data_IF_436571409447
#
_entry.id   IF_436571409447
#
_cell.length_a   1.000
_cell.length_b   1.000
_cell.length_c   1.000
_cell.angle_alpha   90.00
_cell.angle_beta   90.00
_cell.angle_gamma   90.00
#
_symmetry.space_group_name_H-M   'P 1'
#
loop_
_entity.id
_entity.type
_entity.pdbx_description
1 polymer ?
#
# COMPACT_ATOMS: atom_id res chain seq x y z
N UNK A 1 -20.21 -16.00 -8.89
CA UNK A 1 -18.54 -16.02 -9.64
C UNK A 1 -18.87 -14.66 -10.57
N UNK A 2 -19.60 -13.89 -10.87
CA UNK A 2 -18.94 -12.65 -11.76
C UNK A 2 -18.74 -12.08 -10.69
N UNK A 3 -19.80 -11.70 -9.50
CA UNK A 3 -19.40 -10.94 -8.55
C UNK A 3 -17.86 -11.28 -8.08
N UNK A 4 -17.55 -11.92 -8.05
CA UNK A 4 -15.82 -12.55 -7.44
C UNK A 4 -14.85 -12.09 -8.22
N UNK A 5 -14.78 -12.10 -9.88
CA UNK A 5 -13.68 -11.26 -10.60
C UNK A 5 -14.12 -10.05 -11.16
N UNK A 6 -15.13 -9.03 -10.67
CA UNK A 6 -15.17 -7.95 -10.87
C UNK A 6 -14.36 -7.40 -9.55
N UNK A 7 -14.60 -7.99 -8.32
CA UNK A 7 -14.25 -7.45 -7.11
C UNK A 7 -12.64 -7.83 -7.61
N UNK A 8 -12.18 -8.89 -7.85
CA UNK A 8 -10.71 -9.66 -7.96
C UNK A 8 -9.85 -8.38 -9.06
N UNK A 9 -10.72 -7.82 -10.41
CA UNK A 9 -10.44 -6.89 -10.87
C UNK A 9 -9.93 -5.69 -10.41
N UNK A 10 -10.81 -5.01 -9.55
CA UNK A 10 -11.06 -3.83 -9.17
C UNK A 10 -10.06 -3.73 -8.06
N UNK A 11 -9.64 -4.87 -6.89
CA UNK A 11 -8.29 -5.05 -6.08
C UNK A 11 -7.05 -5.12 -6.82
N UNK A 12 -6.89 -5.23 -8.59
CA UNK A 12 -6.09 -5.00 -9.26
C UNK A 12 -5.75 -4.14 -9.55
N UNK A 13 -6.78 -3.29 -9.51
CA UNK A 13 -6.96 -2.05 -10.40
C UNK A 13 -6.06 -1.21 -9.13
N UNK A 14 -6.36 -1.10 -8.36
CA UNK A 14 -6.10 -0.35 -6.53
C UNK A 14 -4.83 -0.63 -6.38
N UNK A 15 -4.37 -2.05 -6.73
CA UNK A 15 -3.20 -2.32 -6.14
C UNK A 15 -2.11 -1.95 -7.00
N UNK A 16 -2.77 -1.84 -8.43
CA UNK A 16 -1.61 -0.79 -9.26
C UNK A 16 -1.41 0.76 -9.25
N UNK A 17 -2.54 1.04 -8.66
CA UNK A 17 -2.22 2.33 -8.93
C UNK A 17 -1.82 2.81 -7.35
N UNK A 18 -1.54 2.07 -6.64
CA UNK A 18 -0.61 2.21 -5.24
C UNK A 18 0.66 1.93 -5.44
N UNK A 19 0.97 1.06 -6.65
CA UNK A 19 2.71 0.81 -6.97
C UNK A 19 3.19 1.52 -7.66
N UNK A 20 2.10 2.54 -8.71
CA UNK A 20 2.42 3.56 -8.99
C UNK A 20 2.89 4.66 -8.25
N UNK A 21 1.90 5.42 -6.93
CA UNK A 21 2.07 6.36 -6.71
C UNK A 21 3.36 5.57 -5.19
N UNK A 22 3.85 4.73 -4.99
CA UNK A 22 5.12 4.11 -4.24
C UNK A 22 5.71 4.63 -5.01
N UNK A 23 5.83 4.10 -6.35
CA UNK A 23 7.66 4.38 -7.46
C UNK A 23 7.46 6.00 -7.43
N UNK A 24 6.61 6.55 -7.46
CA UNK A 24 7.18 7.95 -7.33
C UNK A 24 7.50 8.63 -5.63
N UNK A 25 6.67 8.05 -5.12
CA UNK A 25 7.28 8.50 -3.71
C UNK A 25 8.49 7.92 -3.27
N UNK A 26 9.41 6.91 -4.04
CA UNK A 26 10.39 6.47 -3.45
C UNK A 26 11.31 7.01 -4.64
N UNK A 27 10.77 7.23 -5.81
CA UNK A 27 11.87 8.03 -6.58
C UNK A 27 12.46 9.24 -6.09
N UNK A 28 11.29 10.13 -5.80
CA UNK A 28 11.43 11.50 -4.32
C UNK A 28 12.70 11.29 -3.52
N UNK A 29 12.52 10.09 -2.50
CA UNK A 29 13.56 10.17 -1.44
C UNK A 29 14.36 9.28 -1.95
N UNK A 30 14.89 9.08 -3.39
CA UNK A 30 16.12 8.59 -4.09
C UNK A 30 16.30 6.74 -3.89
N UNK A 31 15.04 6.41 -3.93
CA UNK A 31 15.34 4.86 -4.02
C UNK A 31 14.53 4.74 -5.55
N UNK A 32 14.95 4.39 -6.06
CA UNK A 32 14.62 3.48 -7.77
C UNK A 32 13.67 2.08 -7.82
N UNK A 33 12.52 1.97 -7.96
CA UNK A 33 11.71 1.25 -7.71
C UNK A 33 11.34 0.62 -9.31
N UNK A 34 11.89 0.07 -10.07
CA UNK A 34 11.46 -0.72 -11.36
C UNK A 34 10.44 -1.57 -11.82
N UNK A 35 9.28 -1.58 -11.92
CA UNK A 35 8.14 -2.45 -11.72
C UNK A 35 8.29 -2.86 -12.92
N UNK A 36 7.57 -4.44 -13.03
CA UNK A 36 7.68 -5.15 -14.25
C UNK A 36 5.88 -4.93 -14.53
N UNK A 37 5.64 -4.79 -15.48
CA UNK A 37 4.23 -4.51 -16.33
C UNK A 37 3.33 -5.83 -16.71
N UNK A 38 4.31 -6.28 -17.19
CA UNK A 38 3.63 -8.06 -17.39
C UNK A 38 3.38 -8.59 -16.63
N UNK A 39 2.01 -9.87 -16.79
CA UNK A 39 2.00 -10.43 -15.68
C UNK A 39 2.97 -11.85 -15.67
N UNK A 40 3.31 -12.06 -17.18
CA UNK A 40 4.41 -13.27 -16.98
C UNK A 40 5.88 -12.73 -16.07
N UNK A 41 6.42 -11.77 -16.40
CA UNK A 41 7.45 -11.16 -15.74
C UNK A 41 7.45 -11.25 -14.45
N UNK A 42 6.06 -10.79 -13.57
CA UNK A 42 5.36 -10.53 -12.56
C UNK A 42 5.62 -12.28 -11.86
N UNK A 43 5.24 -12.89 -12.57
CA UNK A 43 4.52 -14.42 -11.95
C UNK A 43 6.14 -14.75 -11.94
N UNK A 44 6.86 -15.13 -13.19
CA UNK A 44 7.81 -15.66 -13.26
C UNK A 44 9.53 -15.03 -12.70
N UNK A 45 9.63 -13.71 -12.59
CA UNK A 45 10.76 -13.02 -12.04
C UNK A 45 10.28 -12.57 -10.72
N UNK A 46 9.31 -12.30 -10.61
CA UNK A 46 8.96 -11.17 -9.34
C UNK A 46 8.18 -9.74 -9.48
N UNK A 47 7.56 -9.49 -8.67
CA UNK A 47 6.92 -8.18 -9.51
C UNK A 47 8.09 -6.92 -9.71
N UNK A 48 8.82 -6.52 -9.90
CA UNK A 48 9.69 -5.23 -9.86
C UNK A 48 11.35 -5.69 -10.04
N UNK A 49 11.91 -5.70 -10.72
CA UNK A 49 13.50 -5.59 -11.62
C UNK A 49 14.40 -5.14 -9.86
N UNK A 50 13.91 -4.50 -9.50
CA UNK A 50 14.74 -3.45 -8.24
C UNK A 50 14.73 -4.75 -7.17
N UNK A 51 13.46 -6.05 -7.27
CA UNK A 51 13.18 -7.00 -6.04
C UNK A 51 12.12 -6.45 -4.72
N UNK A 52 11.41 -5.81 -5.09
CA UNK A 52 10.83 -5.13 -4.51
C UNK A 52 9.12 -5.16 -4.38
N UNK A 53 8.59 -6.24 -3.49
CA UNK A 53 6.95 -6.48 -3.71
C UNK A 53 6.29 -5.06 -2.96
N UNK A 54 5.08 -4.80 -3.36
CA UNK A 54 4.50 -3.58 -2.93
C UNK A 54 3.04 -3.90 -2.43
N UNK A 55 2.28 -4.03 -1.18
CA UNK A 55 1.08 -4.04 -1.03
C UNK A 55 0.28 -2.65 -0.52
N UNK A 56 -0.36 -2.76 -1.10
CA UNK A 56 -1.68 -1.73 -0.48
C UNK A 56 -2.42 -2.08 0.69
N UNK A 57 -2.27 -1.35 1.73
CA UNK A 57 -3.09 -1.82 2.98
C UNK A 57 -4.04 -0.65 3.35
N UNK A 58 -4.91 -1.07 2.96
CA UNK A 58 -5.93 -0.31 3.16
C UNK A 58 -7.25 -0.37 4.58
N UNK A 59 -6.34 -1.25 5.44
CA UNK A 59 -7.08 -1.23 6.69
C UNK A 59 -5.75 -0.98 7.69
N UNK A 60 -5.13 -0.32 7.34
CA UNK A 60 -3.68 0.68 8.35
C UNK A 60 -4.68 1.53 9.34
N UNK A 61 -4.94 2.26 8.82
CA UNK A 61 -5.63 3.61 9.52
C UNK A 61 -6.54 2.71 10.87
N UNK A 62 -7.46 1.70 10.31
CA UNK A 62 -8.50 1.59 10.99
C UNK A 62 -7.78 0.33 11.94
N UNK A 63 -6.87 -0.41 11.83
CA UNK A 63 -6.65 -1.66 12.72
C UNK A 63 -4.91 -0.99 13.47
N UNK A 64 -4.71 0.08 13.43
CA UNK A 64 -3.32 0.44 13.90
C UNK A 64 -2.41 -0.89 13.43
N UNK A 65 -2.41 -1.96 12.56
CA UNK A 65 -1.51 -2.36 11.98
C UNK A 65 -1.23 -2.68 10.67
N UNK A 66 0.02 -2.93 10.45
CA UNK A 66 0.27 -3.74 9.10
C UNK A 66 0.01 -4.97 8.50
N UNK A 67 -0.64 -5.35 7.49
CA UNK A 67 -0.99 -6.68 7.27
C UNK A 67 0.50 -7.26 6.23
N UNK A 68 1.26 -8.39 6.79
CA UNK A 68 2.23 -8.70 6.32
C UNK A 68 1.89 -10.15 5.59
N UNK A 69 1.98 -10.31 4.66
CA UNK A 69 1.11 -11.84 3.35
C UNK A 69 2.00 -12.33 3.59
N UNK A 70 2.09 -13.79 4.12
CA UNK A 70 3.01 -14.91 4.02
C UNK A 70 2.85 -16.62 2.38
N UNK A 71 1.19 -15.94 2.49
CA UNK A 71 0.93 -17.14 1.93
C UNK A 71 -0.74 -16.63 1.23
N UNK A 72 -0.80 -17.44 0.03
CA UNK A 72 -2.34 -16.66 -0.82
C UNK A 72 -2.82 -18.36 -1.64
N UNK A 73 -3.70 -17.83 -1.80
CA UNK A 73 -4.67 -18.39 -2.97
C UNK A 73 -5.36 -17.33 -3.66
N UNK A 74 -4.72 -18.40 -5.22
CA UNK A 74 -5.50 -17.57 -6.35
C UNK A 74 -7.18 -17.38 -6.29
N UNK A 75 -7.60 -18.23 -5.66
CA UNK A 75 -9.46 -18.24 -5.31
C UNK A 75 -9.88 -19.24 -4.33
N UNK A 76 -11.36 -18.62 -3.92
CA UNK A 76 -11.95 -19.17 -2.41
C UNK A 76 -11.61 -20.57 -2.69
N UNK A 77 -10.95 -21.73 -2.26
CA UNK A 77 -10.60 -23.63 -3.01
C UNK A 77 -10.37 -23.66 -1.68
N UNK A 78 -10.71 -24.99 -1.21
CA UNK A 78 -10.54 -26.19 -0.56
C UNK A 78 -8.71 -26.70 -0.91
N UNK A 79 -7.96 -27.05 0.03
CA UNK A 79 -6.57 -27.04 -0.03
C UNK A 79 -5.22 -26.47 0.59
N UNK A 80 -4.36 -26.52 0.15
CA UNK A 80 -3.39 -25.93 0.89
C UNK A 80 -2.87 -24.51 0.08
N UNK A 81 -2.67 -23.12 0.86
CA UNK A 81 -2.26 -21.76 0.55
C UNK A 81 -0.48 -22.27 0.15
N UNK A 82 -0.50 -21.28 -1.49
CA UNK A 82 1.09 -21.23 -1.96
C UNK A 82 1.97 -20.09 -0.72
N UNK A 83 2.91 -20.35 -1.13
CA UNK A 83 4.10 -19.19 -0.43
C UNK A 83 3.93 -17.83 -1.29
N UNK A 84 3.68 -16.64 -0.52
CA UNK A 84 3.60 -15.45 -1.06
C UNK A 84 3.90 -14.27 0.16
N UNK A 85 4.12 -12.96 -0.44
CA UNK A 85 4.85 -12.67 0.17
C UNK A 85 6.14 -11.96 0.59
N UNK A 86 6.09 -12.26 2.08
CA UNK A 86 7.48 -12.29 2.64
C UNK A 86 8.27 -13.77 2.40
N UNK A 87 7.13 -14.38 1.94
CA UNK A 87 8.03 -16.38 1.94
C UNK A 87 8.23 -16.75 0.43
N UNK A 88 8.24 -15.67 -0.28
CA UNK A 88 8.24 -15.67 -1.93
C UNK A 88 10.41 -15.33 -1.73
N UNK A 89 11.03 -15.64 -2.82
CA UNK A 89 12.06 -15.07 -2.80
C UNK A 89 12.93 -14.79 -3.92
N UNK A 90 11.96 -14.25 -4.43
CA UNK A 90 11.76 -13.36 -5.56
C UNK A 90 12.11 -11.93 -5.43
N UNK A 91 12.07 -11.29 -4.34
CA UNK A 91 12.17 -10.11 -3.76
C UNK A 91 13.05 -9.85 -2.77
N UNK A 92 13.54 -9.13 -2.39
CA UNK A 92 14.27 -8.46 -0.98
C UNK A 92 14.06 -7.52 -0.06
N UNK A 93 12.82 -6.50 -0.54
CA UNK A 93 12.71 -5.23 -0.07
C UNK A 93 10.83 -5.65 -0.18
N UNK A 94 9.93 -5.61 0.97
CA UNK A 94 8.58 -5.80 1.05
C UNK A 94 8.13 -3.73 1.37
N UNK A 95 6.97 -3.11 0.69
CA UNK A 95 6.91 -2.40 0.72
C UNK A 95 5.19 -2.62 1.25
N UNK A 96 4.53 -1.85 2.42
CA UNK A 96 3.52 -1.89 2.72
C UNK A 96 2.82 -0.34 2.87
N UNK A 97 1.63 -0.21 3.24
CA UNK A 97 1.02 1.18 3.65
C UNK A 97 0.32 1.39 2.95
N UNK A 98 -0.57 2.85 3.04
CA UNK A 98 -1.46 3.37 2.14
C UNK A 98 -0.65 4.94 1.76
N UNK A 99 -1.89 5.75 0.98
CA UNK A 99 -1.33 7.16 0.55
C UNK A 99 -1.15 8.01 1.71
N UNK A 100 -1.14 7.71 2.76
CA UNK A 100 0.10 8.77 4.41
C UNK A 100 1.27 8.30 4.68
N UNK A 101 1.12 7.00 4.38
CA UNK A 101 2.86 6.67 4.77
C UNK A 101 2.86 5.26 4.05
N UNK A 102 4.16 4.90 3.63
CA UNK A 102 4.71 3.30 3.48
C UNK A 102 5.75 3.63 3.88
N UNK A 103 5.96 2.16 4.80
CA UNK A 103 6.96 1.68 4.87
C UNK A 103 7.50 0.26 4.06
N UNK A 104 8.96 0.49 4.19
CA UNK A 104 10.17 -0.12 3.53
C UNK A 104 10.71 -1.17 4.29
N UNK A 105 10.20 -2.69 4.57
CA UNK A 105 11.22 -3.85 5.16
C UNK A 105 11.85 -4.65 4.37
N UNK A 106 12.99 -4.90 5.08
CA UNK A 106 13.88 -6.19 4.48
C UNK A 106 13.40 -7.73 4.42
N UNK A 107 13.33 -8.35 4.09
CA UNK A 107 12.50 -9.27 3.90
C UNK A 107 12.86 -10.53 4.71
N UNK A 108 14.11 -10.38 5.25
CA UNK A 108 14.68 -11.30 5.64
C UNK A 108 14.34 -11.01 7.24
N UNK A 109 14.39 -9.85 7.72
CA UNK A 109 14.01 -8.81 8.81
C UNK A 109 12.37 -9.74 9.36
N UNK A 110 11.77 -9.47 8.34
CA UNK A 110 9.88 -9.89 8.39
C UNK A 110 9.54 -10.94 8.54
N UNK A 111 10.81 -11.95 8.23
CA UNK A 111 11.03 -13.46 8.51
C UNK A 111 11.27 -13.79 9.55
N UNK A 112 12.70 -12.67 10.53
CA UNK A 112 12.59 -12.97 11.52
C UNK A 112 11.38 -12.66 12.59
N UNK A 113 10.64 -11.42 12.21
CA UNK A 113 9.45 -11.39 13.15
C UNK A 113 8.14 -12.07 13.56
N UNK A 114 8.05 -12.64 12.06
CA UNK A 114 7.18 -14.18 11.79
C UNK A 114 7.39 -15.14 13.00
N UNK A 115 8.97 -15.43 12.89
CA UNK A 115 9.22 -16.69 13.15
C UNK A 115 9.35 -15.79 15.23
N UNK A 116 9.17 -14.99 15.25
CA UNK A 116 9.49 -14.67 16.88
C UNK A 116 8.52 -15.00 17.40
N UNK A 117 8.83 -15.72 18.86
CA UNK A 117 7.71 -16.06 19.72
C UNK A 117 7.85 -15.51 20.91
N UNK A 118 6.75 -15.53 21.70
CA UNK A 118 6.50 -15.02 23.32
C UNK A 118 7.33 -16.08 23.69
N UNK A 119 7.53 -15.68 25.57
CA UNK A 119 8.05 -17.04 26.34
C UNK A 119 7.17 -18.39 26.41
N UNK A 120 5.67 -18.55 26.52
CA UNK A 120 5.07 -19.15 26.27
C UNK A 120 5.36 -20.27 24.34
N UNK A 121 6.17 -19.67 23.84
CA UNK A 121 6.62 -20.27 22.42
C UNK A 121 4.89 -20.08 21.30
N UNK A 122 3.85 -19.54 21.87
CA UNK A 122 3.42 -18.85 20.61
C UNK A 122 3.70 -17.65 19.92
N UNK A 123 3.21 -17.68 18.82
CA UNK A 123 3.55 -16.36 17.96
C UNK A 123 3.61 -15.10 18.50
N UNK A 124 4.80 -14.76 18.39
CA UNK A 124 4.74 -12.70 18.97
C UNK A 124 3.81 -12.00 18.34
N UNK A 125 3.28 -12.57 17.08
CA UNK A 125 2.78 -11.50 15.99
C UNK A 125 1.53 -12.30 15.42
N UNK A 126 0.02 -11.44 15.87
CA UNK A 126 -1.41 -11.98 15.36
C UNK A 126 -0.98 -12.53 14.08
N UNK A 127 -1.29 -14.06 13.82
CA UNK A 127 -1.63 -14.60 12.57
C UNK A 127 -2.86 -14.16 11.94
N UNK A 128 -3.61 -14.59 11.17
CA UNK A 128 -4.51 -13.97 10.16
C UNK A 128 -4.74 -14.89 9.15
N UNK A 129 -6.48 -14.88 8.91
CA UNK A 129 -6.64 -16.09 7.56
C UNK A 129 -8.09 -15.17 7.01
N UNK A 130 -7.51 -14.92 5.66
CA UNK A 130 -9.08 -14.61 4.60
C UNK A 130 -9.19 -15.65 4.09
N UNK A 131 -10.01 -15.56 3.02
CA UNK A 131 -10.44 -16.92 2.49
C UNK A 131 -9.42 -17.21 1.09
N UNK A 132 -8.23 -16.34 0.90
CA UNK A 132 -7.23 -16.09 -0.32
C UNK A 132 -5.93 -15.83 0.48
N UNK A 133 -6.04 -14.68 1.64
CA UNK A 133 -4.39 -14.72 1.93
C UNK A 133 -4.84 -15.39 3.67
N UNK A 134 -3.20 -15.43 3.87
CA UNK A 134 -2.59 -15.66 5.27
C UNK A 134 -1.30 -14.62 5.30
N UNK A 135 -1.80 -13.94 6.83
CA UNK A 135 -0.71 -12.91 6.77
C UNK A 135 -0.54 -12.81 8.83
N UNK A 136 0.01 -12.00 9.06
CA UNK A 136 0.24 -11.18 10.36
C UNK A 136 0.53 -10.05 10.66
N UNK A 137 0.01 -9.79 11.55
CA UNK A 137 0.08 -8.25 12.17
C UNK A 137 0.79 -7.32 12.58
N UNK A 138 1.37 -6.62 12.08
CA UNK A 138 2.77 -5.77 12.72
C UNK A 138 2.34 -4.81 13.25
N UNK A 139 1.98 -4.13 14.36
CA UNK A 139 1.71 -2.60 15.18
C UNK A 139 2.57 -2.13 14.42
N UNK A 140 1.50 -0.62 14.13
CA UNK A 140 2.49 0.47 13.54
C UNK A 140 3.88 0.88 14.32
N UNK A 141 3.58 0.54 15.75
CA UNK A 141 4.93 1.32 16.26
C UNK A 141 5.82 0.25 15.82
N UNK A 142 5.77 -0.91 16.20
CA UNK A 142 6.96 -1.96 15.71
C UNK A 142 7.18 -1.88 13.90
N UNK A 143 6.05 -1.48 13.15
CA UNK A 143 6.76 -1.35 12.39
C UNK A 143 7.53 -0.27 11.64
N UNK A 144 7.40 1.31 12.76
CA UNK A 144 8.60 2.19 12.25
C UNK A 144 9.74 2.32 12.90
N UNK A 145 9.75 0.98 14.13
CA UNK A 145 11.05 0.64 14.62
C UNK A 145 11.51 -0.11 13.66
N UNK A 146 11.04 -1.10 13.29
CA UNK A 146 11.91 -2.12 12.44
C UNK A 146 11.85 -1.92 10.65
N UNK A 147 11.03 -1.08 9.94
CA UNK A 147 11.21 -0.44 8.94
C UNK A 147 12.82 -0.07 8.74
N UNK A 148 12.85 -0.26 7.73
CA UNK A 148 14.15 0.40 7.39
C UNK A 148 14.65 1.78 6.46
N UNK A 149 13.02 1.79 6.01
CA UNK A 149 12.81 3.36 5.50
C UNK A 149 10.96 3.81 5.56
N UNK A 150 11.03 4.73 6.32
CA UNK A 150 8.97 5.19 6.43
C UNK A 150 8.82 6.44 5.75
N UNK A 151 8.14 6.71 4.37
CA UNK A 151 8.07 7.77 3.85
C UNK A 151 6.51 8.14 4.21
N UNK A 152 6.26 9.25 4.45
CA UNK A 152 4.91 10.14 5.07
C UNK A 152 4.69 11.00 3.55
N UNK A 153 3.87 10.64 2.96
CA UNK A 153 3.73 11.55 1.60
C UNK A 153 2.71 12.21 2.39
N UNK A 154 1.51 12.17 2.78
CA UNK A 154 0.53 12.84 3.67
C UNK A 154 -0.57 13.09 2.72
N UNK A 155 -0.55 12.43 1.66
CA UNK A 155 -1.19 12.72 0.35
C UNK A 155 -3.01 13.16 1.16
N UNK A 156 -3.73 12.51 2.53
CA UNK A 156 -4.84 12.90 2.76
C UNK A 156 -4.73 14.50 3.28
N UNK A 157 -3.84 14.98 4.04
CA UNK A 157 -3.27 16.51 4.42
C UNK A 157 -3.00 17.36 3.23
N UNK A 158 -2.82 16.63 1.98
CA UNK A 158 -2.38 17.69 0.70
C UNK A 158 -3.88 17.48 -0.27
N UNK A 159 -4.86 16.72 0.13
CA UNK A 159 -5.99 16.83 -0.85
C UNK A 159 -6.69 17.71 -0.01
N UNK A 160 -6.81 17.68 1.26
CA UNK A 160 -8.07 18.69 2.41
C UNK A 160 -6.95 20.16 2.06
N UNK A 161 -5.78 20.69 1.77
CA UNK A 161 -5.66 21.60 1.62
C UNK A 161 -5.74 21.96 0.75
N UNK A 162 -5.73 21.16 -0.85
CA UNK A 162 -6.55 21.69 -2.62
C UNK A 162 -7.69 21.89 -2.06
N UNK A 163 -8.75 21.02 -1.29
CA UNK A 163 -9.67 21.89 -1.31
C UNK A 163 -10.06 22.96 -0.72
N UNK A 164 -9.51 23.59 0.28
CA UNK A 164 -9.30 24.68 0.87
C UNK A 164 -8.78 25.55 -0.05
N UNK A 165 -7.87 25.65 -0.53
CA UNK A 165 -7.28 26.31 -1.50
C UNK A 165 -8.25 27.21 -2.74
N UNK A 166 -9.01 25.67 -3.52
CA UNK A 166 -9.69 25.84 -4.34
C UNK A 166 -11.19 26.99 -3.68
N UNK A 167 -11.46 26.23 -2.66
CA UNK A 167 -12.63 27.13 -1.95
C UNK A 167 -12.33 28.70 -1.76
N UNK A 168 -11.08 29.01 -1.36
CA UNK A 168 -10.28 30.39 -0.79
C UNK A 168 -9.93 30.99 -2.23
N UNK A 169 -10.05 30.19 -3.35
CA UNK A 169 -9.66 31.05 -4.81
C UNK A 169 -11.06 31.58 -5.24
N UNK A 170 -12.52 30.31 -5.12
CA UNK A 170 -13.43 30.36 -5.77
C UNK A 170 -14.37 31.53 -5.03
N UNK A 171 -14.03 32.26 -3.19
CA UNK A 171 -14.53 32.97 -2.31
C UNK A 171 -14.03 35.03 -3.27
N UNK A 172 -12.97 34.13 -3.20
CA UNK A 172 -11.88 35.60 -4.27
C UNK A 172 -12.37 35.88 -5.42
N UNK A 173 -13.01 35.20 -6.27
CA UNK A 173 -13.29 35.15 -7.67
C UNK A 173 -14.76 35.60 -7.88
N UNK A 174 -15.82 35.14 -6.64
CA UNK A 174 -16.75 35.59 -6.81
C UNK A 174 -16.53 37.45 -6.16
N UNK A 175 -15.99 37.73 -5.20
CA UNK A 175 -16.13 39.22 -4.54
C UNK A 175 -15.67 40.07 -6.15
N UNK A 176 -14.91 39.66 -6.66
CA UNK A 176 -13.98 40.17 -7.85
C UNK A 176 -15.38 40.45 -8.93
N UNK A 177 -16.32 39.55 -9.14
CA UNK A 177 -17.49 39.56 -9.96
C UNK A 177 -18.50 40.30 -9.39
N UNK A 178 -18.64 40.32 -8.34
CA UNK A 178 -19.52 41.29 -7.37
C UNK A 178 -18.87 43.13 -7.69
N UNK A 179 -17.64 43.12 -7.34
CA UNK A 179 -17.07 44.47 -7.66
C UNK A 179 -17.43 45.26 -8.89
N UNK A 180 -17.14 44.14 -9.93
CA UNK A 180 -17.29 44.76 -11.36
C UNK A 180 -18.62 44.03 -12.18
N UNK A 181 -19.82 44.35 -12.20
CA UNK A 181 -21.17 43.39 -12.71
C UNK A 181 -20.96 43.18 -14.20
N UNK A 182 -19.97 43.54 -14.75
CA UNK A 182 -19.51 43.92 -16.58
C UNK A 182 -18.71 42.23 -16.76
N UNK A 183 -18.39 41.89 -15.40
CA UNK A 183 -17.55 40.27 -15.45
C UNK A 183 -18.44 39.80 -15.63
N UNK A 184 -19.43 39.54 -14.69
CA UNK A 184 -20.28 38.36 -14.77
C UNK A 184 -20.81 37.85 -16.42
N UNK A 185 -20.54 38.41 -17.32
CA UNK A 185 -20.94 37.58 -18.66
C UNK A 185 -19.68 36.75 -19.05
N UNK A 186 -18.46 37.04 -18.57
CA UNK A 186 -17.21 36.41 -18.85
C UNK A 186 -16.67 34.52 -18.35
N UNK A 187 -17.92 34.58 -17.52
CA UNK A 187 -17.85 33.22 -17.26
C UNK A 187 -19.80 32.53 -17.54
#
# INVERSE_FOLDING_TARGET
MRDYEEYYRTQMEDGALFQDFVVDVAWQAGLVIAQYASKTYQFSVGESRSGVEIKHDKQRKSTGNLYVEYAEKRRPRPGPYAPAGIMRNDHWLFAVGDYDVVYFFANNLLRGLFAASKADGSPKYRRVQSRTSQGFLLPEDDGAKYAALVLRPDAAGKVEQRITDLEGLARSLHVVMLENPKQLTLF
#
